data_IF_649282604686
#
_entry.id   IF_649282604686
#
_cell.length_a   1.000
_cell.length_b   1.000
_cell.length_c   1.000
_cell.angle_alpha   90.00
_cell.angle_beta   90.00
_cell.angle_gamma   90.00
#
_symmetry.space_group_name_H-M   'P 1'
#
loop_
_entity.id
_entity.type
_entity.pdbx_description
1 polymer ?
#
# COMPACT_ATOMS: atom_id res chain seq x y z
N UNK A 1 -16.13 25.52 -13.39
CA UNK A 1 -14.76 25.90 -13.35
C UNK A 1 -14.25 24.43 -13.40
N UNK A 2 -13.74 23.65 -14.50
CA UNK A 2 -13.27 22.40 -14.40
C UNK A 2 -11.59 22.32 -13.55
N UNK A 3 -11.78 21.68 -12.42
CA UNK A 3 -10.66 21.68 -11.62
C UNK A 3 -10.08 20.00 -12.19
N UNK A 4 -8.78 20.74 -12.91
CA UNK A 4 -7.74 19.58 -13.12
C UNK A 4 -7.07 19.09 -12.19
N UNK A 5 -6.92 19.37 -10.69
CA UNK A 5 -6.09 19.19 -9.72
C UNK A 5 -7.07 18.40 -8.98
N UNK A 6 -6.09 17.14 -7.99
CA UNK A 6 -7.11 16.31 -7.05
C UNK A 6 -6.11 16.41 -6.04
N UNK A 7 -6.59 16.38 -4.86
CA UNK A 7 -6.07 16.37 -3.33
C UNK A 7 -5.44 14.05 -3.23
N UNK A 8 -4.55 14.21 -2.70
CA UNK A 8 -3.49 13.31 -2.89
C UNK A 8 -4.83 12.40 -2.07
N UNK A 9 -5.78 12.93 -1.04
CA UNK A 9 -7.16 12.09 -0.47
C UNK A 9 -7.53 11.52 -1.68
N UNK A 10 -7.84 12.14 -2.61
CA UNK A 10 -8.75 11.28 -3.39
C UNK A 10 -8.23 10.85 -4.71
N UNK A 11 -6.42 10.37 -4.44
CA UNK A 11 -5.79 9.39 -4.87
C UNK A 11 -6.14 7.73 -4.66
N UNK A 12 -6.09 7.57 -3.79
CA UNK A 12 -5.85 6.59 -2.70
C UNK A 12 -7.22 6.62 -1.90
N UNK A 13 -7.81 5.93 -1.44
CA UNK A 13 -9.21 5.51 -0.39
C UNK A 13 -9.48 3.95 0.05
N UNK A 14 -10.09 4.44 1.26
CA UNK A 14 -10.31 3.39 2.26
C UNK A 14 -9.35 1.93 1.99
N UNK A 15 -7.99 2.48 2.42
CA UNK A 15 -7.37 1.63 2.67
C UNK A 15 -7.36 0.99 3.56
N UNK A 16 -7.86 -0.34 3.07
CA UNK A 16 -8.21 -1.63 4.67
C UNK A 16 -6.94 -2.91 4.61
N UNK A 17 -7.03 -3.43 5.77
CA UNK A 17 -6.25 -4.54 6.31
C UNK A 17 -7.45 -5.74 5.97
N UNK A 18 -7.10 -7.12 5.65
CA UNK A 18 -7.65 -8.21 6.05
C UNK A 18 -7.57 -8.40 7.44
N UNK A 19 -8.62 -8.08 8.34
CA UNK A 19 -8.62 -8.68 9.81
C UNK A 19 -9.23 -10.02 10.06
N UNK A 20 -9.46 -10.39 9.14
CA UNK A 20 -10.38 -11.77 9.46
C UNK A 20 -9.10 -12.63 8.63
N UNK A 21 -9.39 -14.01 8.14
CA UNK A 21 -9.02 -14.69 7.59
C UNK A 21 -8.68 -15.23 5.64
N UNK A 22 -7.91 -15.96 5.88
CA UNK A 22 -7.78 -15.97 4.08
C UNK A 22 -9.22 -16.51 3.39
N UNK A 23 -9.86 -17.26 4.13
CA UNK A 23 -10.92 -18.13 3.58
C UNK A 23 -12.30 -17.52 3.92
N UNK A 24 -12.39 -16.30 4.79
CA UNK A 24 -13.37 -15.35 4.93
C UNK A 24 -12.51 -14.18 5.65
N UNK A 25 -12.24 -13.33 4.42
CA UNK A 25 -11.70 -11.82 4.52
C UNK A 25 -12.94 -11.07 4.91
N UNK A 26 -12.23 -10.60 6.07
CA UNK A 26 -12.89 -9.10 6.80
C UNK A 26 -12.48 -7.94 6.68
N UNK A 27 -12.13 -6.44 5.99
CA UNK A 27 -11.23 -5.90 5.77
C UNK A 27 -11.58 -4.40 6.69
N UNK A 28 -10.66 -4.36 6.98
CA UNK A 28 -11.11 -3.15 7.76
C UNK A 28 -10.51 -1.90 7.69
N UNK A 29 -11.10 -0.65 7.17
CA UNK A 29 -10.22 0.67 6.70
C UNK A 29 -9.66 1.31 8.07
N UNK A 30 -8.36 1.63 7.68
CA UNK A 30 -7.50 2.51 8.31
C UNK A 30 -7.89 4.15 8.07
N UNK A 31 -8.87 4.28 8.92
CA UNK A 31 -9.09 5.69 8.40
C UNK A 31 -8.28 6.72 9.32
N UNK A 32 -7.19 6.69 10.02
CA UNK A 32 -6.28 7.67 10.16
C UNK A 32 -5.21 7.83 9.85
N UNK A 33 -5.25 7.06 8.11
CA UNK A 33 -3.73 7.51 8.05
C UNK A 33 -3.40 8.79 7.50
N UNK A 34 -2.50 9.50 7.58
CA UNK A 34 -2.32 10.60 7.33
C UNK A 34 -1.25 10.90 5.76
N UNK A 35 -0.49 9.52 4.72
CA UNK A 35 -0.09 9.73 3.82
C UNK A 35 -0.53 8.10 3.69
N UNK A 36 -0.30 7.99 1.83
CA UNK A 36 -0.49 6.94 1.54
C UNK A 36 0.22 7.38 -0.27
N UNK A 37 1.06 6.36 -0.46
CA UNK A 37 1.45 6.61 -1.56
C UNK A 37 2.25 5.31 -2.76
N UNK A 38 1.91 5.21 -3.60
CA UNK A 38 2.17 3.88 -4.13
C UNK A 38 3.16 4.34 -5.31
N UNK A 39 4.14 3.63 -5.04
CA UNK A 39 5.71 3.62 -5.91
C UNK A 39 5.70 2.30 -6.59
N UNK A 40 6.35 2.96 -7.56
CA UNK A 40 6.85 1.85 -9.15
C UNK A 40 8.18 1.65 -8.83
N UNK A 41 8.74 0.92 -8.89
CA UNK A 41 10.46 0.90 -9.65
C UNK A 41 10.84 -0.53 -10.79
N UNK A 42 10.85 0.06 -11.93
CA UNK A 42 11.50 -1.11 -13.02
C UNK A 42 12.88 -1.57 -13.19
N UNK A 43 13.05 -2.38 -13.28
CA UNK A 43 14.44 -3.12 -13.56
C UNK A 43 14.24 -2.77 -15.38
N UNK A 44 15.48 -2.25 -15.81
CA UNK A 44 15.37 -1.89 -17.09
C UNK A 44 16.58 -2.32 -17.49
N UNK A 45 17.10 -3.00 -18.77
CA UNK A 45 17.67 -3.43 -19.93
C UNK A 45 18.31 -2.82 -20.61
N UNK A 46 19.55 -2.00 -21.03
CA UNK A 46 20.40 -1.57 -21.85
C UNK A 46 21.01 -2.25 -22.73
N UNK A 47 20.68 -1.67 -24.25
CA UNK A 47 21.29 -2.19 -24.94
C UNK A 47 21.66 -1.86 -26.64
N UNK A 48 22.84 -2.04 -27.44
CA UNK A 48 22.88 -1.13 -28.57
C UNK A 48 23.12 -2.14 -29.65
N UNK A 49 22.15 -2.07 -31.02
CA UNK A 49 22.47 -2.34 -32.27
C UNK A 49 23.12 -1.53 -33.21
N UNK A 50 23.53 -2.71 -33.97
CA UNK A 50 24.83 -2.20 -34.94
C UNK A 50 24.31 -0.96 -36.10
N UNK A 51 22.94 -1.24 -36.20
CA UNK A 51 22.36 -0.29 -37.25
C UNK A 51 22.23 1.29 -36.62
N UNK A 52 21.86 1.40 -35.33
CA UNK A 52 21.44 2.48 -34.30
C UNK A 52 22.82 2.70 -33.70
N UNK A 53 23.13 3.97 -33.56
CA UNK A 53 24.34 4.25 -32.72
C UNK A 53 23.74 4.62 -30.87
N UNK A 54 22.04 4.66 -30.94
CA UNK A 54 21.70 5.01 -29.90
C UNK A 54 20.81 4.27 -29.04
N UNK A 55 21.30 4.18 -27.57
CA UNK A 55 20.93 2.99 -26.75
C UNK A 55 19.85 2.88 -26.49
N UNK A 56 18.95 1.56 -26.58
CA UNK A 56 17.70 1.24 -26.05
C UNK A 56 17.87 1.24 -24.89
N UNK A 57 16.03 1.14 -23.97
CA UNK A 57 16.61 0.01 -23.09
C UNK A 57 14.69 -0.23 -23.13
N UNK A 58 14.61 -0.99 -22.42
CA UNK A 58 13.60 -2.11 -21.89
C UNK A 58 13.40 -2.43 -20.39
N UNK A 59 12.04 -2.27 -20.04
CA UNK A 59 11.33 -2.50 -18.80
C UNK A 59 11.53 -4.08 -18.56
N UNK A 60 12.17 -5.17 -17.94
CA UNK A 60 11.87 -6.20 -17.88
C UNK A 60 11.50 -6.48 -16.28
N UNK A 61 11.15 -5.89 -15.33
CA UNK A 61 10.20 -6.39 -13.94
C UNK A 61 9.79 -5.00 -14.02
N UNK A 62 9.09 -5.32 -12.47
CA UNK A 62 8.58 -3.92 -11.49
C UNK A 62 8.33 -4.73 -10.32
N UNK A 63 8.73 -3.37 -9.65
CA UNK A 63 8.39 -3.98 -8.20
C UNK A 63 7.24 -2.49 -7.21
N UNK A 64 6.32 -3.03 -6.62
CA UNK A 64 5.36 -1.98 -6.38
C UNK A 64 5.31 -2.65 -4.89
N UNK A 65 5.14 -1.08 -4.28
CA UNK A 65 5.26 -0.89 -3.04
C UNK A 65 3.97 0.35 -2.89
N UNK A 66 3.72 0.30 -1.40
CA UNK A 66 2.98 1.14 -0.51
C UNK A 66 3.50 1.73 0.50
N UNK A 67 3.70 2.96 0.60
CA UNK A 67 3.71 3.58 1.56
C UNK A 67 2.94 4.56 2.42
N UNK A 68 2.75 4.51 3.55
CA UNK A 68 1.83 5.22 4.69
C UNK A 68 2.55 5.35 6.05
N UNK A 69 1.91 6.09 6.45
CA UNK A 69 2.20 6.69 7.71
C UNK A 69 0.65 7.05 8.48
N UNK A 70 0.37 6.45 10.15
CA UNK A 70 -1.14 6.23 9.75
C UNK A 70 -0.97 6.48 11.52
N UNK A 71 -1.59 7.15 11.93
CA UNK A 71 -2.21 7.62 13.19
C UNK A 71 -2.82 6.46 14.47
N UNK A 72 -2.23 6.10 15.28
CA UNK A 72 -2.73 5.13 16.10
C UNK A 72 -4.19 5.25 16.94
N UNK A 73 -5.10 4.84 16.46
CA UNK A 73 -6.35 5.03 16.85
C UNK A 73 -6.75 3.28 17.47
N UNK A 74 -6.65 3.17 18.41
CA UNK A 74 -6.80 1.72 19.73
C UNK A 74 -7.87 1.51 19.16
N UNK A 75 -8.80 2.09 18.85
CA UNK A 75 -10.40 1.11 18.56
C UNK A 75 -10.41 0.61 17.33
N UNK A 76 -9.25 1.08 16.39
CA UNK A 76 -9.52 0.43 15.08
C UNK A 76 -8.38 -1.11 14.83
N UNK A 77 -9.36 -2.28 14.27
CA UNK A 77 -9.16 -3.68 14.88
C UNK A 77 -8.10 -3.70 13.73
N UNK A 78 -7.95 -3.14 12.16
CA UNK A 78 -6.92 -3.31 11.91
C UNK A 78 -5.66 -2.89 12.52
N UNK A 79 -5.04 -1.80 13.18
CA UNK A 79 -4.22 -0.81 13.87
C UNK A 79 -3.74 -1.94 14.65
N UNK A 80 -4.82 -2.36 15.42
CA UNK A 80 -4.87 -3.60 16.68
C UNK A 80 -3.83 -4.78 15.89
N UNK A 81 -4.20 -5.50 14.77
CA UNK A 81 -3.42 -6.71 14.15
C UNK A 81 -1.80 -6.21 13.90
N UNK A 82 -1.87 -4.95 13.44
CA UNK A 82 -0.45 -4.47 13.06
C UNK A 82 0.32 -4.52 14.60
N UNK A 83 -0.60 -3.81 15.57
CA UNK A 83 0.34 -3.71 16.62
C UNK A 83 0.61 -5.45 17.29
N UNK A 84 -0.43 -6.08 17.46
CA UNK A 84 -0.22 -7.65 17.48
C UNK A 84 0.76 -8.42 17.12
N UNK A 85 0.95 -7.97 15.47
CA UNK A 85 1.99 -8.64 15.28
C UNK A 85 3.63 -8.50 15.08
N UNK A 86 3.58 -7.08 15.41
CA UNK A 86 4.73 -6.21 16.18
C UNK A 86 5.16 -7.18 17.31
N UNK A 87 3.86 -7.63 18.01
CA UNK A 87 4.08 -8.27 19.71
C UNK A 87 4.11 -9.07 19.41
N UNK A 88 3.84 -9.96 18.44
CA UNK A 88 4.26 -11.42 18.19
C UNK A 88 5.50 -11.56 17.92
N UNK A 89 6.03 -10.82 16.90
CA UNK A 89 6.97 -10.62 16.29
C UNK A 89 8.69 -10.47 17.61
N UNK A 90 8.26 -9.54 18.40
CA UNK A 90 8.80 -9.14 19.83
C UNK A 90 9.03 -11.12 20.91
N UNK A 91 8.27 -11.18 21.03
CA UNK A 91 7.55 -12.71 21.69
C UNK A 91 8.19 -13.60 21.05
N UNK A 92 8.13 -13.97 20.10
CA UNK A 92 8.28 -15.00 19.62
C UNK A 92 9.56 -15.50 18.09
N UNK A 93 9.21 -14.16 17.60
CA UNK A 93 10.57 -14.23 16.46
C UNK A 93 9.45 -14.69 15.17
N UNK A 94 8.69 -14.96 15.15
CA UNK A 94 7.58 -14.99 14.02
C UNK A 94 7.27 -13.96 12.80
N UNK A 95 7.91 -14.63 12.12
CA UNK A 95 8.14 -13.44 10.72
C UNK A 95 7.19 -13.41 9.55
N UNK A 96 6.04 -14.82 9.71
CA UNK A 96 5.02 -15.12 8.80
C UNK A 96 3.59 -14.04 8.59
N UNK A 97 4.11 -13.55 9.68
CA UNK A 97 2.52 -12.27 9.82
C UNK A 97 2.71 -11.17 9.14
N UNK A 98 4.01 -11.14 8.55
CA UNK A 98 4.67 -10.23 7.78
C UNK A 98 4.73 -10.12 6.21
N UNK A 99 4.64 -11.54 6.07
CA UNK A 99 4.73 -11.79 4.75
C UNK A 99 3.47 -12.14 3.62
N UNK A 100 2.77 -12.39 4.70
CA UNK A 100 0.78 -12.18 4.01
C UNK A 100 0.06 -11.71 4.37
N UNK A 101 -0.16 -10.38 3.73
CA UNK A 101 -1.15 -9.35 4.39
C UNK A 101 -2.33 -9.09 2.87
N UNK A 102 -3.25 -9.44 3.47
CA UNK A 102 -4.37 -8.65 2.45
C UNK A 102 -4.65 -7.26 2.59
N UNK A 103 -4.60 -6.74 1.53
CA UNK A 103 -4.83 -5.54 1.47
C UNK A 103 -5.82 -4.93 0.77
N UNK A 104 -6.55 -4.55 0.27
CA UNK A 104 -7.97 -3.56 -0.33
C UNK A 104 -8.03 -1.99 -0.26
N UNK A 105 -7.46 -1.80 -1.43
CA UNK A 105 -7.59 0.04 -1.43
C UNK A 105 -8.21 0.35 -2.80
N UNK A 106 -9.15 1.71 -3.00
CA UNK A 106 -9.44 2.25 -4.62
C UNK A 106 -8.70 3.56 -4.58
N UNK A 107 -8.41 3.19 -6.02
CA UNK A 107 -7.55 4.29 -6.70
C UNK A 107 -7.83 4.59 -7.86
N UNK A 108 -8.14 6.14 -7.88
CA UNK A 108 -8.62 6.86 -8.95
C UNK A 108 -8.02 6.22 -9.99
N UNK A 109 -9.00 5.90 -11.09
CA UNK A 109 -8.89 5.30 -12.42
C UNK A 109 -9.15 6.51 -13.62
N UNK A 110 -10.12 6.92 -13.31
CA UNK A 110 -10.70 7.73 -14.34
C UNK A 110 -11.51 8.77 -13.99
N UNK A 111 -12.35 9.73 -14.31
CA UNK A 111 -12.81 10.99 -14.76
C UNK A 111 -14.33 10.65 -15.19
N UNK A 112 -15.40 10.69 -15.13
CA UNK A 112 -16.76 10.88 -15.95
C UNK A 112 -18.21 11.68 -15.94
N UNK A 113 -17.60 12.49 -16.44
CA UNK A 113 -19.03 13.87 -16.50
C UNK A 113 -18.33 14.44 -14.70
N UNK A 114 -16.71 14.88 -14.86
CA UNK A 114 -16.58 15.59 -13.98
C UNK A 114 -16.34 14.48 -12.34
N UNK A 115 -17.31 13.61 -11.92
CA UNK A 115 -17.21 12.72 -11.33
C UNK A 115 -16.12 11.77 -11.45
N UNK A 116 -15.40 11.73 -10.27
CA UNK A 116 -14.07 10.85 -9.63
C UNK A 116 -14.64 9.31 -10.09
N UNK A 117 -13.72 8.61 -10.56
CA UNK A 117 -13.79 6.79 -10.70
C UNK A 117 -12.48 6.01 -10.25
N UNK A 118 -13.41 5.44 -9.23
CA UNK A 118 -12.56 4.65 -8.56
C UNK A 118 -12.80 2.95 -8.91
N UNK A 119 -11.29 2.09 -9.00
CA UNK A 119 -11.13 0.61 -9.18
C UNK A 119 -10.61 0.48 -7.70
N UNK A 120 -11.41 -0.71 -7.57
CA UNK A 120 -11.02 -1.21 -5.82
C UNK A 120 -9.57 -2.73 -6.44
N UNK A 121 -8.74 -2.36 -5.66
CA UNK A 121 -7.72 -3.51 -6.20
C UNK A 121 -7.65 -4.18 -4.38
N UNK A 122 -7.53 -5.71 -4.71
CA UNK A 122 -6.93 -6.40 -3.74
C UNK A 122 -5.88 -6.92 -3.93
N UNK A 123 -5.18 -6.66 -2.65
CA UNK A 123 -3.49 -7.45 -3.34
C UNK A 123 -3.04 -7.84 -2.09
N UNK A 124 -2.02 -9.04 -2.03
CA UNK A 124 -1.48 -9.93 -1.10
C UNK A 124 0.30 -8.68 -1.02
N UNK A 125 0.44 -8.36 0.20
CA UNK A 125 1.69 -7.87 0.60
C UNK A 125 2.49 -8.08 1.20
N UNK A 126 3.99 -8.45 1.35
CA UNK A 126 4.61 -8.08 2.89
C UNK A 126 4.74 -7.08 2.65
N UNK A 127 4.83 -7.10 4.42
CA UNK A 127 4.81 -5.38 4.39
C UNK A 127 5.66 -5.59 6.31
N UNK A 128 6.26 -4.18 6.61
CA UNK A 128 7.14 -3.49 7.56
C UNK A 128 7.11 -2.50 8.40
N UNK A 129 7.14 -2.33 9.45
CA UNK A 129 7.02 -0.87 9.96
C UNK A 129 8.40 -0.25 9.76
N UNK A 130 8.62 0.88 9.16
CA UNK A 130 9.75 1.45 8.88
C UNK A 130 10.23 2.55 10.56
N UNK A 131 9.01 2.61 11.52
CA UNK A 131 8.32 3.25 12.63
C UNK A 131 7.29 3.15 13.11
N UNK A 132 7.54 2.79 14.89
CA UNK A 132 6.43 2.91 15.86
C UNK A 132 6.98 3.52 16.70
N UNK A 133 5.71 5.01 17.19
CA UNK A 133 6.23 5.03 18.44
C UNK A 133 7.11 6.85 17.53
N UNK A 134 7.43 7.28 18.95
CA UNK A 134 7.93 8.90 18.40
C UNK A 134 8.48 9.71 19.44
N UNK A 135 7.93 11.12 19.71
CA UNK A 135 8.02 12.13 20.51
C UNK A 135 6.78 11.64 21.88
N UNK A 136 7.22 11.73 22.77
CA UNK A 136 6.37 12.02 23.96
C UNK A 136 5.17 12.46 23.80
N UNK A 137 5.17 13.66 23.26
CA UNK A 137 4.60 14.91 23.30
C UNK A 137 3.43 14.68 22.10
N UNK A 138 3.79 13.88 21.01
CA UNK A 138 3.20 13.43 20.11
C UNK A 138 2.09 12.60 19.90
N UNK A 139 0.79 12.55 18.72
CA UNK A 139 0.47 11.39 18.37
C UNK A 139 1.08 10.39 18.16
N UNK A 140 0.16 9.29 18.45
CA UNK A 140 1.36 7.93 18.33
C UNK A 140 0.91 7.43 16.96
N UNK A 141 2.07 7.36 16.45
CA UNK A 141 1.55 6.69 14.68
C UNK A 141 2.94 5.78 14.31
N UNK A 142 2.74 5.21 13.40
CA UNK A 142 3.58 4.48 12.59
C UNK A 142 3.87 4.61 11.16
N UNK A 143 5.17 4.36 10.89
CA UNK A 143 5.13 4.43 9.25
C UNK A 143 5.28 2.97 8.68
N UNK A 144 4.70 2.45 7.55
CA UNK A 144 4.22 1.14 7.35
C UNK A 144 4.67 1.29 5.04
N UNK A 145 5.53 0.25 5.11
CA UNK A 145 5.90 -0.19 3.70
C UNK A 145 5.80 -1.14 3.26
N UNK A 146 4.56 -1.72 2.62
CA UNK A 146 4.09 -2.86 1.81
C UNK A 146 4.62 -2.88 0.55
N UNK A 147 5.12 -4.20 0.71
CA UNK A 147 5.87 -4.57 -1.31
C UNK A 147 4.37 -5.50 -1.43
N UNK A 148 4.22 -5.44 -2.75
CA UNK A 148 2.58 -6.05 -3.18
C UNK A 148 3.35 -6.99 -3.88
N UNK A 149 2.87 -8.64 -3.53
CA UNK A 149 3.13 -9.77 -4.26
C UNK A 149 2.63 -10.64 -5.01
N UNK A 150 3.20 -10.60 -6.64
CA UNK A 150 1.86 -11.14 -7.38
C UNK A 150 1.18 -9.81 -7.81
N UNK A 151 0.33 -10.38 -8.72
CA UNK A 151 -0.85 -9.67 -9.35
C UNK A 151 -2.16 -9.27 -8.48
N UNK A 152 -2.62 -8.21 -8.38
CA UNK A 152 -3.74 -8.04 -7.51
C UNK A 152 -4.85 -7.94 -7.84
N UNK A 153 -6.11 -8.22 -7.26
CA UNK A 153 -7.33 -8.24 -7.96
C UNK A 153 -8.44 -7.11 -8.23
N UNK A 154 -8.76 -6.78 -9.25
CA UNK A 154 -9.80 -5.50 -9.37
C UNK A 154 -11.03 -5.46 -9.64
N UNK A 155 -11.92 -4.90 -8.97
CA UNK A 155 -13.19 -4.81 -9.00
C UNK A 155 -13.54 -3.12 -9.22
N UNK A 156 -14.80 -3.06 -9.88
CA UNK A 156 -14.89 -1.66 -10.69
C UNK A 156 -15.96 -1.27 -9.23
#
# INVERSE_FOLDING_TARGET
MNEYFVSNRDVIKNFSFNTGTSSTPVYTTMCTATELALNTSFTEQTFSVFCDALQRSIKTGVAMTIEGTIKIDVNNVAIQKVLGDVGTLISSGTISQFNNQMVKFDLLTGVNNSTLEYTTYTCNVSYQLESLGGSAEDVGEFAITMTINGTGTASA
#
